data_IF_927883158675
#
_entry.id   IF_927883158675
#
_cell.length_a   1.000
_cell.length_b   1.000
_cell.length_c   1.000
_cell.angle_alpha   90.00
_cell.angle_beta   90.00
_cell.angle_gamma   90.00
#
_symmetry.space_group_name_H-M   'P 1'
#
loop_
_entity.id
_entity.type
_entity.pdbx_description
1 polymer ?
#
# COMPACT_ATOMS: atom_id res chain seq x y z
N UNK A 1 61.09 -1.54 -16.19
CA UNK A 1 59.68 -1.96 -16.50
C UNK A 1 58.56 -2.38 -15.32
N UNK A 2 58.80 -1.94 -14.52
CA UNK A 2 57.66 -2.66 -13.38
C UNK A 2 56.94 -0.95 -13.51
N UNK A 3 57.55 -0.15 -13.43
CA UNK A 3 56.46 1.40 -13.08
C UNK A 3 56.02 1.94 -13.25
N UNK A 4 55.84 1.51 -14.98
CA UNK A 4 54.73 1.82 -15.98
C UNK A 4 53.12 1.26 -15.95
N UNK A 5 53.25 -0.13 -15.34
CA UNK A 5 52.33 -0.72 -15.49
C UNK A 5 51.90 -0.38 -13.96
N UNK A 6 52.20 -0.22 -12.94
CA UNK A 6 51.62 0.52 -11.69
C UNK A 6 50.84 1.88 -12.05
N UNK A 7 51.41 2.53 -12.79
CA UNK A 7 50.22 4.36 -12.70
C UNK A 7 49.26 3.55 -13.79
N UNK A 8 49.10 2.64 -14.46
CA UNK A 8 48.58 2.17 -15.43
C UNK A 8 47.09 1.95 -14.32
N UNK A 9 47.53 0.66 -13.89
CA UNK A 9 46.56 0.63 -12.78
C UNK A 9 45.88 1.42 -12.06
N UNK A 10 46.91 2.65 -11.22
CA UNK A 10 46.13 3.68 -10.50
C UNK A 10 45.31 4.61 -11.50
N UNK A 11 45.54 4.81 -12.42
CA UNK A 11 44.72 5.58 -13.28
C UNK A 11 43.29 4.81 -13.55
N UNK A 12 43.31 3.50 -13.49
CA UNK A 12 42.29 3.00 -14.12
C UNK A 12 41.25 3.05 -12.64
N UNK A 13 41.89 2.67 -11.34
CA UNK A 13 41.12 2.37 -10.23
C UNK A 13 40.45 4.49 -10.01
N UNK A 14 41.45 5.17 -10.47
CA UNK A 14 40.70 6.48 -10.14
C UNK A 14 39.54 6.93 -11.23
N UNK A 15 39.64 6.02 -12.37
CA UNK A 15 38.39 6.78 -13.65
C UNK A 15 37.16 5.54 -12.65
N UNK A 16 37.32 4.93 -12.33
CA UNK A 16 36.02 4.47 -11.61
C UNK A 16 35.28 4.30 -10.61
N UNK A 17 36.21 5.48 -9.84
CA UNK A 17 35.70 6.14 -8.69
C UNK A 17 35.11 7.77 -9.58
N UNK A 18 34.78 7.99 -10.36
CA UNK A 18 34.04 9.13 -10.67
C UNK A 18 32.85 8.63 -11.53
N UNK A 19 32.73 7.71 -11.69
CA UNK A 19 31.70 6.92 -12.62
C UNK A 19 29.95 6.87 -11.06
N UNK A 20 30.86 6.87 -9.73
CA UNK A 20 30.14 6.39 -8.62
C UNK A 20 29.77 7.91 -8.03
N UNK A 21 29.57 9.05 -8.63
CA UNK A 21 28.75 10.11 -7.32
C UNK A 21 28.06 10.91 -8.56
N UNK A 22 26.96 10.36 -8.63
CA UNK A 22 26.09 11.22 -9.15
C UNK A 22 25.18 10.85 -7.58
N UNK A 23 25.23 11.52 -6.50
CA UNK A 23 24.31 11.47 -4.97
C UNK A 23 22.88 11.60 -5.47
N UNK A 24 22.54 12.49 -6.43
CA UNK A 24 21.18 12.70 -6.37
C UNK A 24 20.22 11.37 -7.33
N UNK A 25 21.02 10.66 -8.01
CA UNK A 25 20.45 9.54 -8.99
C UNK A 25 19.78 8.21 -7.92
N UNK A 26 20.77 7.94 -6.92
CA UNK A 26 19.76 7.12 -6.22
C UNK A 26 18.56 7.19 -5.85
N UNK A 27 18.10 8.44 -5.42
CA UNK A 27 16.95 8.63 -4.31
C UNK A 27 16.10 9.35 -5.62
N UNK A 28 15.01 9.27 -6.06
CA UNK A 28 13.89 9.69 -6.95
C UNK A 28 13.60 10.74 -6.60
N UNK A 29 13.64 12.11 -7.38
CA UNK A 29 12.65 13.27 -6.23
C UNK A 29 11.02 13.34 -6.79
N UNK A 30 10.81 13.75 -5.22
CA UNK A 30 9.21 14.04 -4.99
C UNK A 30 8.55 14.99 -6.05
N UNK A 31 7.35 14.94 -6.09
CA UNK A 31 6.43 15.67 -6.72
C UNK A 31 6.63 16.93 -6.41
N UNK A 32 7.25 17.42 -5.41
CA UNK A 32 6.95 18.78 -4.98
C UNK A 32 8.81 19.61 -4.96
N UNK A 33 9.38 18.45 -5.70
CA UNK A 33 10.95 18.46 -6.34
C UNK A 33 11.15 18.70 -7.74
N UNK A 34 9.74 17.75 -7.91
CA UNK A 34 10.28 17.58 -9.46
C UNK A 34 8.56 17.91 -9.83
N UNK A 35 8.67 19.07 -10.98
CA UNK A 35 7.62 19.46 -11.60
C UNK A 35 7.28 18.66 -12.83
N UNK A 36 7.88 17.61 -13.08
CA UNK A 36 7.52 16.78 -14.59
C UNK A 36 6.49 15.83 -13.96
N UNK A 37 6.83 15.17 -12.85
CA UNK A 37 5.71 14.29 -11.98
C UNK A 37 4.84 15.03 -12.46
N UNK A 38 3.45 13.68 -12.60
CA UNK A 38 1.95 14.09 -12.32
C UNK A 38 1.96 13.76 -11.09
N UNK A 39 0.86 14.98 -10.18
CA UNK A 39 0.23 15.03 -9.44
C UNK A 39 -0.84 15.78 -9.40
N UNK A 40 -1.63 15.49 -8.26
CA UNK A 40 -2.79 16.74 -7.56
C UNK A 40 -2.32 17.08 -6.31
N UNK A 41 -2.82 18.45 -5.84
CA UNK A 41 -3.05 18.79 -4.92
C UNK A 41 -4.23 17.93 -4.39
N UNK A 42 -4.29 17.58 -2.80
CA UNK A 42 -4.42 16.70 -1.54
C UNK A 42 -4.54 18.23 -0.42
N UNK A 43 -6.34 18.13 0.12
CA UNK A 43 -5.96 19.11 1.37
C UNK A 43 -6.65 18.44 2.71
N UNK A 44 -6.11 17.39 3.40
CA UNK A 44 -6.65 16.84 4.42
C UNK A 44 -5.89 17.19 5.92
N UNK A 45 -6.26 17.61 6.97
CA UNK A 45 -6.59 17.88 8.17
C UNK A 45 -6.08 19.09 8.34
N UNK A 46 -5.99 20.23 7.53
CA UNK A 46 -5.57 21.04 7.02
C UNK A 46 -4.03 21.07 6.45
N UNK A 47 -3.71 20.46 6.34
CA UNK A 47 -2.54 20.12 5.37
C UNK A 47 -2.87 19.90 3.60
N UNK A 48 -1.93 20.86 3.41
CA UNK A 48 -2.22 20.60 1.68
C UNK A 48 -0.84 19.84 1.22
N UNK A 49 -0.73 18.54 0.66
CA UNK A 49 0.17 18.37 0.05
C UNK A 49 -0.02 17.35 -1.53
N UNK A 50 0.86 17.57 -2.51
CA UNK A 50 0.96 16.88 -3.66
C UNK A 50 1.16 15.11 -3.74
N UNK A 51 0.25 14.82 -4.16
CA UNK A 51 0.33 13.12 -4.04
C UNK A 51 0.53 12.81 -5.79
N UNK A 52 1.59 11.88 -5.83
CA UNK A 52 2.36 11.51 -7.40
C UNK A 52 0.94 9.98 -7.94
N UNK A 53 0.81 10.45 -8.98
CA UNK A 53 -0.52 10.07 -10.18
C UNK A 53 -0.13 9.33 -10.90
N UNK A 54 -0.92 8.25 -11.38
CA UNK A 54 -1.03 7.99 -12.83
C UNK A 54 -2.46 7.51 -12.74
N UNK A 55 -2.63 7.74 -14.08
CA UNK A 55 -4.21 7.15 -14.85
C UNK A 55 -4.21 6.63 -15.99
N UNK A 56 -5.81 5.91 -16.11
CA UNK A 56 -5.72 5.33 -17.51
C UNK A 56 -7.14 4.85 -18.19
N UNK A 57 -7.42 4.95 -18.75
CA UNK A 57 -8.90 4.85 -19.25
C UNK A 57 -9.39 6.81 -19.78
N UNK A 58 -10.48 6.60 -20.17
CA UNK A 58 -11.39 7.51 -19.93
C UNK A 58 -12.14 8.35 -18.95
N UNK A 59 -12.18 9.75 -18.90
CA UNK A 59 -12.08 10.26 -17.86
C UNK A 59 -13.80 9.95 -17.59
N UNK A 60 -14.47 9.78 -18.38
CA UNK A 60 -15.83 9.53 -18.50
C UNK A 60 -16.56 8.59 -18.26
N UNK A 61 -15.31 7.65 -18.38
CA UNK A 61 -15.76 6.04 -17.57
C UNK A 61 -15.87 6.13 -15.79
N UNK A 62 -16.33 5.27 -15.34
CA UNK A 62 -16.78 5.45 -14.22
C UNK A 62 -15.13 4.99 -13.11
N UNK A 63 -15.36 5.92 -12.35
CA UNK A 63 -14.05 5.85 -11.14
C UNK A 63 -13.17 4.68 -10.89
N UNK A 64 -12.25 3.76 -10.81
CA UNK A 64 -11.75 2.91 -10.10
C UNK A 64 -10.25 3.46 -9.52
N UNK A 65 -10.13 3.44 -8.14
CA UNK A 65 -9.26 3.48 -7.64
C UNK A 65 -8.24 2.27 -7.23
N UNK A 66 -7.32 2.31 -7.21
CA UNK A 66 -6.44 1.14 -6.89
C UNK A 66 -5.56 2.09 -5.68
N UNK A 67 -5.64 0.99 -4.24
CA UNK A 67 -4.99 1.72 -3.71
C UNK A 67 -4.01 0.58 -3.16
N UNK A 68 -2.53 1.30 -2.85
CA UNK A 68 -1.47 -0.13 -2.59
C UNK A 68 -1.51 -0.12 -1.68
N UNK A 69 -0.75 -1.54 -0.97
CA UNK A 69 -0.17 -1.60 0.16
C UNK A 69 0.94 -1.12 1.13
N UNK A 70 1.10 -1.55 2.23
CA UNK A 70 2.14 -0.97 3.06
C UNK A 70 3.88 -1.29 2.30
N UNK A 71 4.82 -0.57 2.76
CA UNK A 71 6.36 -0.88 2.17
C UNK A 71 6.06 -0.70 0.60
N UNK A 72 4.81 -0.19 -0.12
CA UNK A 72 4.90 -0.28 -1.65
C UNK A 72 5.00 1.26 -1.88
N UNK A 73 4.77 0.90 -3.30
CA UNK A 73 3.88 2.41 -3.84
C UNK A 73 3.05 2.16 -5.42
N UNK A 74 2.45 2.58 -5.83
CA UNK A 74 1.94 2.39 -7.00
C UNK A 74 2.06 1.29 -7.91
N UNK A 75 3.83 1.34 -8.00
CA UNK A 75 4.35 0.81 -9.43
C UNK A 75 3.72 -1.31 -9.23
N UNK A 76 3.71 -1.59 -7.95
CA UNK A 76 3.14 -3.28 -8.39
C UNK A 76 1.81 -3.15 -8.67
N UNK A 77 1.38 -2.42 -9.10
CA UNK A 77 -0.37 -2.30 -8.68
C UNK A 77 -0.69 -1.57 -10.29
N UNK A 78 0.12 -1.29 -11.52
CA UNK A 78 0.21 -0.72 -12.30
C UNK A 78 -0.26 -2.16 -13.32
N UNK A 79 0.26 -3.06 -13.49
CA UNK A 79 -0.81 -4.25 -14.36
C UNK A 79 -2.04 -4.24 -14.30
N UNK A 80 -2.82 -3.77 -13.30
CA UNK A 80 -4.62 -3.50 -12.89
C UNK A 80 -4.59 -2.14 -13.58
N UNK A 81 -4.04 -1.54 -14.55
CA UNK A 81 -3.72 -0.88 -15.74
C UNK A 81 -5.37 -1.02 -17.06
N UNK A 82 -5.00 -2.65 -17.07
CA UNK A 82 -5.65 -3.63 -17.85
C UNK A 82 -7.49 -3.16 -17.72
N UNK A 83 -7.49 -2.75 -16.85
CA UNK A 83 -9.14 -2.52 -16.75
C UNK A 83 -9.61 -1.07 -17.15
N UNK A 84 -8.99 -0.46 -18.07
CA UNK A 84 -8.92 0.96 -17.91
C UNK A 84 -9.92 0.95 -19.18
N UNK A 85 -10.04 -0.18 -20.01
CA UNK A 85 -10.93 -0.62 -21.41
C UNK A 85 -12.78 0.21 -20.73
N UNK A 86 -13.02 -0.46 -19.43
CA UNK A 86 -14.43 0.09 -18.87
C UNK A 86 -13.94 0.79 -17.92
N UNK A 87 -13.27 1.22 -17.03
CA UNK A 87 -13.12 2.43 -16.04
C UNK A 87 -12.15 3.24 -15.78
N UNK A 88 -12.23 4.37 -15.81
CA UNK A 88 -11.22 5.52 -15.31
C UNK A 88 -10.12 4.99 -13.97
N UNK A 89 -9.15 4.50 -14.22
CA UNK A 89 -8.27 4.03 -13.24
C UNK A 89 -7.51 4.65 -13.03
N UNK A 90 -7.23 5.33 -11.99
CA UNK A 90 -6.70 6.38 -10.71
C UNK A 90 -5.86 5.78 -9.65
N UNK A 91 -4.42 5.56 -10.00
CA UNK A 91 -3.45 5.15 -9.46
C UNK A 91 -2.75 5.97 -8.35
N UNK A 92 -2.61 6.26 -6.94
CA UNK A 92 -1.56 7.36 -6.54
C UNK A 92 -0.71 6.07 -5.51
N UNK A 93 0.40 7.59 -5.11
CA UNK A 93 1.02 6.85 -4.09
C UNK A 93 0.75 7.90 -2.86
N UNK A 94 0.46 6.99 -2.25
CA UNK A 94 -0.63 7.59 -1.02
C UNK A 94 0.87 8.59 -0.21
N UNK A 95 0.28 9.50 0.64
CA UNK A 95 1.28 10.01 1.41
C UNK A 95 2.29 9.58 2.46
N UNK A 96 3.12 10.35 2.12
CA UNK A 96 4.22 9.67 2.74
C UNK A 96 5.25 8.50 1.89
N UNK A 97 4.19 7.85 0.99
CA UNK A 97 4.58 7.04 0.00
C UNK A 97 5.38 7.05 -1.46
N UNK A 98 6.04 6.89 -2.17
CA UNK A 98 6.29 6.31 -3.35
C UNK A 98 7.29 8.33 -4.17
N UNK A 99 6.47 8.50 -4.46
CA UNK A 99 7.09 9.82 -5.34
C UNK A 99 5.89 10.70 -4.45
N UNK A 100 5.27 10.85 -3.92
CA UNK A 100 4.05 11.80 -3.27
C UNK A 100 5.32 12.92 -2.06
N UNK A 101 4.60 13.29 -1.94
CA UNK A 101 5.17 14.68 -1.22
C UNK A 101 5.32 13.96 0.50
N UNK A 102 6.68 14.47 0.97
CA UNK A 102 6.65 13.88 2.35
C UNK A 102 5.40 14.31 3.34
N UNK A 103 5.63 14.27 4.40
CA UNK A 103 4.65 14.40 5.45
C UNK A 103 4.98 14.50 6.66
N UNK A 104 4.52 14.87 7.87
CA UNK A 104 5.05 14.57 8.64
C UNK A 104 3.96 13.57 9.66
N UNK A 105 4.48 13.05 10.52
CA UNK A 105 4.14 11.97 11.53
C UNK A 105 2.70 11.92 11.90
N UNK A 106 2.12 13.86 12.50
CA UNK A 106 1.00 13.72 12.90
C UNK A 106 0.10 13.79 11.41
N UNK A 107 0.04 13.73 10.25
CA UNK A 107 -0.42 13.68 9.35
C UNK A 107 -0.85 12.31 9.23
N UNK A 108 -0.36 10.98 9.43
CA UNK A 108 -0.61 10.06 9.40
C UNK A 108 -1.30 9.46 10.26
N UNK A 109 -2.31 8.90 10.24
CA UNK A 109 -3.76 8.79 10.61
C UNK A 109 -4.60 8.06 10.11
N UNK A 110 -5.09 6.38 10.38
CA UNK A 110 -6.25 5.91 9.42
C UNK A 110 -7.11 6.51 9.18
N UNK A 111 -7.69 7.64 10.43
CA UNK A 111 -8.74 8.78 9.67
C UNK A 111 -8.46 9.59 8.54
N UNK A 112 -6.95 10.02 8.90
CA UNK A 112 -6.59 11.05 7.65
C UNK A 112 -6.29 10.26 6.22
N UNK A 113 -5.99 9.21 6.37
CA UNK A 113 -5.86 8.39 4.90
C UNK A 113 -7.11 8.19 4.41
N UNK A 114 -8.12 7.90 5.39
CA UNK A 114 -10.06 7.72 4.76
C UNK A 114 -9.80 9.24 4.38
N UNK A 115 -9.63 10.13 4.55
CA UNK A 115 -10.12 11.53 4.08
C UNK A 115 -9.28 11.55 2.93
N UNK A 116 -8.03 11.31 2.88
CA UNK A 116 -7.23 11.25 1.40
C UNK A 116 -8.41 10.79 0.62
N UNK A 117 -8.66 9.51 0.76
CA UNK A 117 -9.54 8.42 -0.39
C UNK A 117 -10.47 9.88 -0.87
N UNK A 118 -11.34 10.66 0.36
CA UNK A 118 -12.34 11.58 0.43
C UNK A 118 -12.05 12.54 -0.59
N UNK A 119 -10.76 12.71 -0.35
CA UNK A 119 -9.96 13.86 -1.20
C UNK A 119 -9.53 13.61 -2.55
N UNK A 120 -9.35 12.65 -2.83
CA UNK A 120 -9.24 11.88 -4.26
C UNK A 120 -10.61 11.56 -4.74
N UNK A 121 -11.57 11.26 -4.31
CA UNK A 121 -13.27 11.30 -5.09
C UNK A 121 -13.41 12.53 -5.09
N UNK A 122 -13.03 13.29 -4.45
CA UNK A 122 -13.97 14.96 -4.62
C UNK A 122 -13.05 15.43 -5.98
N UNK A 123 -11.83 15.26 -6.43
CA UNK A 123 -11.02 15.72 -7.41
C UNK A 123 -11.94 14.61 -8.76
N UNK A 124 -11.62 13.21 -8.68
CA UNK A 124 -11.64 12.31 -9.58
C UNK A 124 -13.38 12.28 -10.07
N UNK A 125 -14.08 12.41 -8.87
CA UNK A 125 -15.83 11.79 -9.64
C UNK A 125 -16.58 12.51 -8.39
N UNK A 126 -16.50 13.63 -8.05
CA UNK A 126 -17.19 14.57 -7.30
C UNK A 126 -18.50 14.12 -7.44
N UNK A 127 -19.48 13.84 -8.36
CA UNK A 127 -20.78 13.48 -8.63
C UNK A 127 -21.03 12.44 -8.35
N UNK A 128 -20.48 11.11 -8.61
CA UNK A 128 -20.86 9.88 -8.83
C UNK A 128 -20.03 8.84 -7.68
N UNK A 129 -20.44 7.80 -7.49
CA UNK A 129 -19.67 7.03 -6.66
C UNK A 129 -18.72 6.35 -7.17
N UNK A 130 -17.64 6.09 -6.34
CA UNK A 130 -16.49 4.99 -7.01
C UNK A 130 -16.08 3.91 -6.49
N UNK A 131 -15.56 2.83 -7.52
CA UNK A 131 -14.80 2.04 -7.16
C UNK A 131 -13.77 1.64 -6.77
N UNK A 132 -13.22 0.86 -5.78
CA UNK A 132 -11.86 0.78 -4.91
C UNK A 132 -11.54 -0.75 -5.24
N UNK A 133 -10.30 -0.60 -5.31
CA UNK A 133 -9.64 -1.94 -5.27
C UNK A 133 -8.56 -1.52 -4.39
N UNK A 134 -8.56 -2.36 -3.03
CA UNK A 134 -6.91 -1.84 -1.92
C UNK A 134 -6.77 -3.13 -1.89
N UNK A 135 -5.68 -3.04 -1.11
CA UNK A 135 -4.61 -4.43 -0.56
C UNK A 135 -3.84 -4.24 0.36
N UNK A 136 -3.87 -4.89 1.31
CA UNK A 136 -2.99 -5.21 2.88
C UNK A 136 -3.73 -3.77 3.35
N UNK A 137 -2.63 -3.35 3.85
CA UNK A 137 -2.89 -2.16 5.03
C UNK A 137 -3.39 -0.97 4.23
N UNK A 138 -3.72 -0.77 3.08
CA UNK A 138 -4.56 0.27 2.63
C UNK A 138 -6.38 -0.30 2.56
N UNK A 139 -6.51 -1.60 3.26
CA UNK A 139 -8.12 -2.35 2.97
C UNK A 139 -8.54 -1.67 4.56
N UNK A 140 -7.64 -0.92 5.59
CA UNK A 140 -7.88 0.20 6.74
C UNK A 140 -8.53 1.16 6.38
N UNK A 141 -8.14 2.06 5.62
CA UNK A 141 -8.13 3.17 4.69
C UNK A 141 -9.76 3.07 4.43
N UNK A 142 -9.92 2.09 3.28
CA UNK A 142 -10.91 1.96 2.74
C UNK A 142 -12.14 1.54 4.06
N UNK A 143 -11.86 0.49 4.69
CA UNK A 143 -12.67 -0.04 5.57
C UNK A 143 -13.00 1.10 6.71
N UNK A 144 -12.69 2.26 6.92
CA UNK A 144 -12.87 3.47 7.95
C UNK A 144 -13.23 5.15 6.63
N UNK A 145 -13.23 4.67 5.43
CA UNK A 145 -14.09 5.19 4.56
C UNK A 145 -15.24 4.62 3.92
N UNK A 146 -15.51 3.55 3.53
CA UNK A 146 -16.73 3.11 3.65
C UNK A 146 -17.70 3.05 5.48
N UNK A 147 -16.88 3.03 6.16
CA UNK A 147 -17.62 3.47 7.45
C UNK A 147 -18.57 5.20 7.56
N UNK A 148 -17.17 5.72 7.14
CA UNK A 148 -17.73 6.85 7.50
C UNK A 148 -18.24 7.41 5.90
N UNK A 149 -18.71 7.08 4.88
CA UNK A 149 -18.82 7.37 3.39
C UNK A 149 -19.20 6.65 2.43
N UNK A 150 -20.53 5.75 3.13
CA UNK A 150 -20.69 4.41 2.42
C UNK A 150 -21.51 4.67 1.00
N UNK A 151 -22.03 5.80 0.82
CA UNK A 151 -22.96 6.53 -0.39
C UNK A 151 -22.00 6.89 -1.17
N UNK A 152 -20.75 7.37 -0.78
CA UNK A 152 -19.72 7.86 -2.20
C UNK A 152 -19.22 6.36 -2.67
N UNK A 153 -19.42 5.26 -2.37
CA UNK A 153 -18.88 4.16 -3.01
C UNK A 153 -19.95 3.30 -3.70
N UNK A 154 -19.47 2.47 -4.97
CA UNK A 154 -20.37 1.66 -5.79
C UNK A 154 -19.37 0.24 -5.35
N UNK A 155 -18.75 -0.32 -5.78
CA UNK A 155 -17.90 -1.78 -5.64
C UNK A 155 -16.82 -1.74 -4.66
N UNK A 156 -16.48 -2.52 -3.99
CA UNK A 156 -15.35 -2.52 -2.63
C UNK A 156 -14.83 -3.76 -3.57
N UNK A 157 -13.32 -3.92 -3.51
CA UNK A 157 -12.63 -4.95 -3.29
C UNK A 157 -11.56 -4.51 -2.53
N UNK A 158 -11.26 -5.85 -1.40
CA UNK A 158 -10.70 -5.88 -0.44
C UNK A 158 -9.57 -7.27 -0.63
N UNK A 159 -8.43 -7.06 -1.33
CA UNK A 159 -7.13 -8.04 -1.10
C UNK A 159 -6.30 -8.18 -0.21
N UNK A 160 -6.75 -9.20 0.49
CA UNK A 160 -5.76 -9.41 2.14
C UNK A 160 -6.47 -8.48 2.94
N UNK A 161 -7.29 -7.88 3.07
CA UNK A 161 -6.74 -6.75 4.48
C UNK A 161 -6.40 -7.82 5.26
N UNK A 162 -5.44 -6.54 6.32
CA UNK A 162 -5.09 -7.04 7.72
C UNK A 162 -6.00 -7.13 9.02
N UNK A 163 -6.46 -7.66 9.97
CA UNK A 163 -7.23 -7.56 10.76
C UNK A 163 -7.54 -6.09 11.34
N UNK A 164 -8.81 -5.87 10.93
CA UNK A 164 -9.75 -4.64 11.06
C UNK A 164 -9.89 -4.08 12.37
N UNK A 165 -9.48 -5.14 13.39
CA UNK A 165 -10.01 -5.18 14.99
C UNK A 165 -8.18 -5.68 15.74
N UNK A 166 -8.54 -4.98 17.06
CA UNK A 166 -7.27 -5.70 17.65
C UNK A 166 -7.24 -7.04 17.97
N UNK A 167 -8.45 -7.55 18.39
CA UNK A 167 -8.65 -8.79 18.32
C UNK A 167 -8.44 -9.72 16.66
N UNK A 168 -8.74 -9.52 15.94
CA UNK A 168 -8.27 -9.62 15.07
C UNK A 168 -6.86 -10.07 14.73
N UNK A 169 -6.52 -8.83 14.76
CA UNK A 169 -4.85 -8.41 14.84
C UNK A 169 -3.68 -9.16 15.54
N UNK A 170 -4.18 -9.38 16.71
CA UNK A 170 -3.66 -10.23 17.57
C UNK A 170 -3.70 -12.46 16.82
N UNK A 171 -4.29 -12.15 16.38
CA UNK A 171 -4.01 -13.53 15.42
C UNK A 171 -3.14 -13.83 14.54
N UNK A 172 -3.04 -12.48 13.65
CA UNK A 172 -2.67 -12.26 12.61
C UNK A 172 -0.90 -12.49 13.17
N UNK A 173 -0.89 -11.29 14.28
CA UNK A 173 0.62 -11.25 15.05
C UNK A 173 1.18 -12.45 15.45
N UNK A 174 0.69 -13.08 15.90
CA UNK A 174 0.98 -14.79 16.38
C UNK A 174 1.56 -15.47 14.56
N UNK A 175 1.20 -15.17 13.89
CA UNK A 175 1.66 -15.68 12.72
C UNK A 175 2.80 -15.44 11.84
N UNK A 176 2.59 -13.45 11.77
CA UNK A 176 3.33 -12.81 11.34
C UNK A 176 4.47 -12.40 11.43
N UNK A 177 4.90 -12.23 13.11
CA UNK A 177 5.78 -11.19 14.15
C UNK A 177 5.80 -10.08 13.27
N UNK A 178 5.35 -9.26 12.66
CA UNK A 178 5.18 -7.82 11.96
C UNK A 178 4.52 -7.34 12.68
N UNK A 179 3.29 -8.01 13.06
CA UNK A 179 2.23 -7.29 13.62
C UNK A 179 2.10 -7.21 15.46
N UNK A 180 3.20 -7.96 15.54
CA UNK A 180 2.86 -7.73 17.45
C UNK A 180 3.16 -6.92 18.08
N UNK A 181 2.46 -6.21 19.35
CA UNK A 181 3.03 -5.03 19.93
C UNK A 181 4.20 -4.72 19.71
N UNK A 182 5.38 -5.74 20.13
CA UNK A 182 6.44 -5.59 20.42
C UNK A 182 7.57 -5.68 19.95
N UNK A 183 6.68 -6.05 18.42
CA UNK A 183 7.56 -5.89 17.07
C UNK A 183 7.39 -4.91 16.74
N UNK A 184 6.42 -4.03 16.65
CA UNK A 184 6.26 -2.47 16.23
C UNK A 184 6.73 -1.76 17.06
N UNK A 185 6.81 -1.76 18.89
CA UNK A 185 7.60 -0.92 19.39
C UNK A 185 8.98 -0.76 19.16
N UNK A 186 9.44 -2.00 19.19
CA UNK A 186 11.32 -2.50 18.70
C UNK A 186 11.51 -1.76 17.11
N UNK A 187 10.22 -1.76 16.28
CA UNK A 187 10.19 -0.87 14.73
C UNK A 187 10.60 0.44 14.97
N UNK A 188 9.69 1.21 16.00
CA UNK A 188 10.00 2.86 16.47
C UNK A 188 11.01 2.89 17.43
N UNK A 189 11.32 2.15 18.15
CA UNK A 189 12.39 2.85 19.22
C UNK A 189 13.61 2.24 18.80
N UNK A 190 13.74 1.41 17.98
CA UNK A 190 15.47 1.01 16.88
C UNK A 190 15.95 2.28 16.30
N UNK A 191 15.22 3.69 16.24
CA UNK A 191 15.97 4.57 16.36
C UNK A 191 17.22 5.14 17.22
N UNK A 192 18.25 4.36 16.94
CA UNK A 192 18.98 4.81 18.19
C UNK A 192 19.47 6.15 17.37
N UNK A 193 19.39 6.51 15.87
CA UNK A 193 19.39 7.54 15.64
C UNK A 193 17.87 8.11 15.00
N UNK A 194 17.27 9.30 15.26
CA UNK A 194 16.51 10.01 14.84
C UNK A 194 16.99 10.23 13.37
N UNK A 195 15.85 9.46 12.61
CA UNK A 195 16.02 9.93 11.48
C UNK A 195 15.76 11.10 10.94
N UNK A 196 16.90 11.74 9.96
CA UNK A 196 16.53 13.08 9.05
C UNK A 196 15.83 13.17 8.11
N UNK A 197 15.25 12.29 7.67
CA UNK A 197 14.35 12.18 6.47
C UNK A 197 13.27 10.58 6.27
N UNK A 198 12.83 10.73 5.24
CA UNK A 198 11.94 9.47 5.12
C UNK A 198 12.97 8.69 4.52
N UNK A 199 13.73 9.06 3.64
CA UNK A 199 14.61 8.16 2.86
C UNK A 199 15.74 7.06 3.98
N UNK A 200 15.91 8.20 5.23
CA UNK A 200 17.17 7.26 6.27
C UNK A 200 15.78 6.71 7.01
N UNK A 201 14.85 6.67 7.00
CA UNK A 201 13.84 5.99 8.10
C UNK A 201 13.42 4.54 6.98
N UNK A 202 13.43 4.94 5.66
CA UNK A 202 13.04 3.76 4.79
C UNK A 202 14.27 2.72 4.81
N UNK A 203 15.55 3.27 4.82
CA UNK A 203 17.40 2.74 4.85
C UNK A 203 16.70 1.63 6.25
N UNK A 204 16.74 2.58 7.09
CA UNK A 204 16.73 1.88 8.78
C UNK A 204 15.67 0.47 9.08
N UNK A 205 14.72 0.49 8.52
CA UNK A 205 13.66 -0.28 8.40
C UNK A 205 13.61 -1.59 7.40
N UNK A 206 14.83 -1.20 6.53
CA UNK A 206 15.06 -2.24 5.07
C UNK A 206 15.12 -3.91 5.59
N UNK A 207 16.21 -4.00 6.86
CA UNK A 207 16.37 -5.52 7.39
C UNK A 207 14.83 -5.70 8.26
N UNK A 208 14.50 -4.91 8.69
CA UNK A 208 13.39 -5.51 9.63
C UNK A 208 12.23 -5.90 8.58
N UNK A 209 11.98 -5.23 7.90
CA UNK A 209 10.88 -5.53 6.38
C UNK A 209 11.76 -6.29 5.68
N UNK A 210 12.78 -6.89 5.30
CA UNK A 210 13.40 -8.26 5.03
C UNK A 210 12.67 -9.23 5.45
N UNK A 211 13.21 -9.05 6.70
CA UNK A 211 12.53 -10.24 7.88
C UNK A 211 11.66 -10.96 7.79
N UNK A 212 10.57 -10.30 7.72
CA UNK A 212 9.54 -10.46 8.06
C UNK A 212 8.21 -11.12 6.69
N UNK A 213 9.17 -11.08 5.04
CA UNK A 213 8.80 -10.95 3.66
C UNK A 213 8.55 -12.57 3.55
N UNK A 214 9.45 -13.53 4.61
CA UNK A 214 8.96 -14.65 4.32
C UNK A 214 7.72 -15.21 4.39
N UNK A 215 6.83 -14.78 4.90
CA UNK A 215 5.61 -15.75 5.20
C UNK A 215 4.77 -15.13 3.61
N UNK A 216 5.06 -14.12 3.01
CA UNK A 216 4.34 -13.51 2.18
C UNK A 216 4.23 -14.28 0.77
N UNK A 217 4.93 -15.57 0.72
CA UNK A 217 4.70 -16.09 -0.58
C UNK A 217 4.24 -17.70 -0.21
N UNK A 218 4.08 -18.23 -1.25
CA UNK A 218 3.48 -19.29 -1.01
C UNK A 218 4.71 -20.51 -1.18
N UNK A 219 6.16 -19.67 -1.68
CA UNK A 219 7.59 -20.29 -2.04
C UNK A 219 8.28 -20.07 -1.87
N UNK A 220 9.07 -19.35 -0.54
CA UNK A 220 9.77 -18.46 -0.11
C UNK A 220 11.02 -18.76 -0.89
N UNK A 221 11.62 -19.64 -1.47
CA UNK A 221 12.42 -19.85 -2.51
C UNK A 221 12.25 -18.71 -3.88
N UNK A 222 10.92 -19.46 -3.84
CA UNK A 222 10.37 -18.16 -5.21
C UNK A 222 9.88 -16.76 -5.26
N UNK A 223 10.96 -15.57 -5.09
CA UNK A 223 10.43 -14.60 -4.47
C UNK A 223 10.62 -13.32 -5.90
N UNK A 224 9.45 -13.35 -6.41
CA UNK A 224 9.01 -12.28 -7.56
C UNK A 224 9.48 -10.67 -7.11
N UNK A 225 10.25 -10.07 -8.45
CA UNK A 225 10.37 -8.81 -7.45
C UNK A 225 9.48 -8.06 -7.70
N UNK A 226 9.25 -7.08 -6.38
CA UNK A 226 8.19 -6.00 -5.94
C UNK A 226 8.98 -4.57 -6.21
N UNK A 227 8.76 -4.38 -7.17
CA UNK A 227 9.60 -2.73 -7.67
C UNK A 227 8.80 -1.71 -7.45
N UNK A 228 9.50 -0.71 -6.32
CA UNK A 228 8.60 0.18 -5.72
C UNK A 228 10.14 1.49 -5.68
N UNK A 229 9.56 2.56 -6.12
CA UNK A 229 10.33 3.70 -5.94
C UNK A 229 10.76 3.80 -4.80
N UNK A 230 10.45 3.85 -3.33
CA UNK A 230 10.62 3.60 -2.03
C UNK A 230 10.11 3.05 -1.24
N UNK A 231 10.40 2.27 -0.45
CA UNK A 231 9.30 1.23 0.76
C UNK A 231 8.26 2.10 1.25
N UNK A 232 8.36 2.91 1.61
CA UNK A 232 7.31 4.30 2.71
C UNK A 232 7.49 4.03 3.81
N UNK A 233 8.28 3.62 4.30
CA UNK A 233 8.25 2.74 5.64
C UNK A 233 7.91 3.64 7.04
N UNK A 234 8.71 5.52 6.49
CA UNK A 234 7.63 6.11 7.75
C UNK A 234 6.10 6.49 7.80
N UNK A 235 5.67 6.06 6.59
CA UNK A 235 4.17 5.96 6.49
C UNK A 235 3.41 4.77 7.48
N UNK A 236 4.25 3.88 8.10
CA UNK A 236 3.85 2.81 8.39
C UNK A 236 4.19 3.76 10.07
N UNK A 237 4.12 4.83 10.79
CA UNK A 237 3.76 5.30 11.58
C UNK A 237 2.44 5.78 11.72
N UNK A 238 1.63 5.23 11.18
CA UNK A 238 -0.13 5.41 11.18
C UNK A 238 0.09 4.62 12.11
N UNK A 239 0.75 3.47 12.10
CA UNK A 239 0.26 2.08 13.00
C UNK A 239 0.34 2.79 14.07
N UNK A 240 1.25 3.82 14.98
CA UNK A 240 1.82 3.83 16.23
C UNK A 240 0.35 4.50 16.52
N UNK A 241 -0.27 5.82 15.33
CA UNK A 241 -0.66 7.06 15.61
C UNK A 241 -2.18 6.49 15.92
N UNK A 242 -2.92 5.08 15.35
CA UNK A 242 -4.02 4.32 14.67
C UNK A 242 -4.23 3.41 15.55
N UNK A 243 -3.51 2.52 16.16
CA UNK A 243 -3.70 1.34 16.83
C UNK A 243 -3.26 0.65 17.77
N UNK A 244 -2.01 1.45 18.44
CA UNK A 244 -1.21 1.16 19.02
C UNK A 244 -1.58 2.57 20.62
N UNK A 245 -2.10 1.83 21.85
CA UNK A 245 -2.11 2.51 22.71
C UNK A 245 -1.28 2.18 23.82
N UNK A 246 -0.32 2.61 24.55
CA UNK A 246 0.49 1.87 25.72
C UNK A 246 1.16 0.06 25.09
N UNK A 247 1.63 0.62 23.91
CA UNK A 247 2.53 -0.91 23.53
C UNK A 247 1.62 -2.34 22.86
N UNK A 248 0.08 -1.72 23.11
CA UNK A 248 -0.87 -2.83 22.77
C UNK A 248 -1.86 -2.13 21.67
N UNK A 249 -2.16 -3.49 21.07
CA UNK A 249 -3.13 -3.26 20.01
C UNK A 249 -4.28 -2.97 20.71
N UNK A 250 -5.34 -1.72 20.10
CA UNK A 250 -6.37 -0.80 21.04
C UNK A 250 -7.17 -0.26 20.01
N UNK A 251 -7.95 -1.06 19.25
CA UNK A 251 -8.68 -0.39 17.15
C UNK A 251 -9.91 -1.09 17.04
N UNK A 252 -10.55 -0.74 16.95
CA UNK A 252 -11.71 -0.99 16.24
C UNK A 252 -12.16 -0.27 14.87
N UNK A 253 -11.76 -0.48 13.74
CA UNK A 253 -12.29 -0.05 12.47
C UNK A 253 -13.28 -0.92 11.47
N UNK A 254 -13.69 -2.22 12.15
CA UNK A 254 -15.44 -2.83 11.81
C UNK A 254 -16.34 -2.23 12.07
N UNK A 255 -16.89 -0.90 12.86
CA UNK A 255 -17.79 -0.09 13.36
C UNK A 255 -18.34 0.57 11.87
N UNK A 256 -19.39 0.53 12.14
CA UNK A 256 -20.39 1.18 10.60
C UNK A 256 -19.74 0.62 9.23
N UNK A 257 -19.18 -0.54 9.18
CA UNK A 257 -19.21 -1.64 7.73
C UNK A 257 -20.35 -1.85 7.59
N UNK A 258 -21.33 -2.43 8.16
CA UNK A 258 -22.56 -2.77 8.04
C UNK A 258 -23.35 -1.85 7.60
N UNK A 259 -23.66 -0.75 7.38
CA UNK A 259 -24.17 0.29 6.56
C UNK A 259 -23.91 0.23 5.36
N UNK A 260 -23.14 -0.36 4.54
CA UNK A 260 -22.40 -0.54 2.89
C UNK A 260 -23.37 -1.56 2.90
N UNK A 261 -24.41 -1.06 2.49
CA UNK A 261 -25.32 -2.12 1.23
C UNK A 261 -24.91 -2.75 0.45
N UNK A 262 -24.22 -2.76 -0.43
CA UNK A 262 -23.91 -3.27 -1.31
C UNK A 262 -22.84 -4.30 -1.35
N UNK A 263 -22.76 -5.25 -2.29
CA UNK A 263 -21.48 -6.57 -1.91
C UNK A 263 -20.09 -6.12 -1.90
N UNK A 264 -19.16 -6.98 -1.08
CA UNK A 264 -17.66 -6.83 -1.23
C UNK A 264 -17.32 -7.84 -1.69
N UNK A 265 -16.43 -7.70 -2.19
CA UNK A 265 -14.97 -8.77 -2.84
C UNK A 265 -14.23 -8.78 -1.71
N UNK A 266 -13.89 -9.20 -0.76
CA UNK A 266 -12.84 -10.31 -0.37
C UNK A 266 -12.14 -11.14 -1.14
N UNK A 267 -10.44 -10.97 -1.14
CA UNK A 267 -9.69 -12.08 -1.89
C UNK A 267 -8.33 -12.14 -0.44
N UNK A 268 -8.45 -13.42 -0.93
CA UNK A 268 -7.71 -14.26 0.05
C UNK A 268 -6.78 -15.12 -0.60
N UNK A 269 -5.47 -15.45 -0.44
CA UNK A 269 -4.92 -16.54 -0.67
C UNK A 269 -4.61 -17.64 -0.13
N UNK A 270 -4.23 -18.70 -0.49
CA UNK A 270 -3.74 -19.74 -0.32
C UNK A 270 -3.27 -20.19 1.17
N UNK A 271 -1.90 -19.26 1.09
CA UNK A 271 -0.64 -19.64 1.86
C UNK A 271 -0.66 -18.42 2.77
N UNK A 272 -1.31 -17.03 2.45
CA UNK A 272 -1.14 -16.28 3.65
C UNK A 272 -1.26 -16.67 4.64
N UNK A 273 -1.05 -16.23 6.00
CA UNK A 273 -1.69 -15.94 7.54
C UNK A 273 -2.48 -15.25 7.22
N UNK A 274 -3.13 -14.68 6.55
CA UNK A 274 -4.47 -13.49 6.33
C UNK A 274 -4.55 -13.72 5.14
N UNK A 275 -4.29 -15.11 4.97
CA UNK A 275 -5.24 -15.70 3.44
C UNK A 275 -6.93 -16.10 3.78
N UNK A 276 -7.53 -16.56 2.45
CA UNK A 276 -8.76 -17.67 2.48
C UNK A 276 -9.38 -17.57 3.70
N UNK A 277 -9.05 -18.41 4.51
CA UNK A 277 -9.53 -18.53 5.31
C UNK A 277 -9.72 -17.80 6.69
N UNK A 278 -8.64 -16.59 6.88
CA UNK A 278 -8.89 -15.67 7.69
C UNK A 278 -9.93 -14.51 6.87
N UNK A 279 -9.76 -14.27 5.96
CA UNK A 279 -10.87 -13.48 5.14
C UNK A 279 -12.71 -13.78 5.41
N UNK A 280 -12.22 -15.24 5.16
CA UNK A 280 -13.65 -16.12 5.57
C UNK A 280 -14.33 -15.69 6.86
N UNK A 281 -13.56 -16.32 7.75
CA UNK A 281 -13.51 -16.71 9.18
C UNK A 281 -14.37 -15.06 9.84
N UNK A 282 -13.35 -13.94 9.91
CA UNK A 282 -12.93 -12.57 10.64
C UNK A 282 -13.76 -11.40 9.47
N UNK A 283 -13.46 -11.67 8.15
CA UNK A 283 -13.82 -9.92 7.79
C UNK A 283 -15.27 -10.50 6.53
N UNK A 284 -15.51 -11.74 6.37
CA UNK A 284 -16.88 -11.60 5.65
C UNK A 284 -18.03 -11.27 6.37
N UNK A 285 -17.86 -11.92 7.55
CA UNK A 285 -19.39 -11.26 8.73
C UNK A 285 -19.47 -9.76 8.93
N UNK A 286 -18.19 -9.37 8.46
CA UNK A 286 -18.62 -7.69 8.95
C UNK A 286 -19.40 -6.92 7.85
N UNK A 287 -19.67 -7.46 7.12
CA UNK A 287 -20.66 -6.83 5.58
C UNK A 287 -21.83 -7.43 5.65
N UNK A 288 -23.16 -6.73 5.29
CA UNK A 288 -24.30 -7.08 4.88
C UNK A 288 -24.35 -8.55 3.79
N UNK A 289 -23.26 -8.28 2.60
CA UNK A 289 -23.21 -9.05 1.86
C UNK A 289 -21.35 -9.04 0.94
N UNK A 290 -20.73 -9.88 1.70
CA UNK A 290 -19.93 -10.31 0.85
C UNK A 290 -18.94 -11.71 0.33
N UNK A 291 -18.65 -11.79 -0.76
CA UNK A 291 -18.07 -13.18 -1.34
C UNK A 291 -16.53 -13.31 -1.18
N UNK A 292 -15.87 -14.22 -0.85
CA UNK A 292 -14.72 -14.27 -0.61
C UNK A 292 -13.93 -15.39 -2.03
N UNK A 293 -12.48 -14.66 -2.50
CA UNK A 293 -12.46 -15.24 -3.52
C UNK A 293 -11.41 -15.76 -3.39
N UNK A 294 -11.01 -17.19 -3.89
CA UNK A 294 -9.43 -18.15 -3.09
C UNK A 294 -8.65 -17.88 -4.83
N UNK A 295 -7.38 -17.79 -4.04
CA UNK A 295 -6.35 -17.44 -4.79
C UNK A 295 -5.51 -18.66 -4.73
N UNK A 296 -5.90 -20.14 -5.95
CA UNK A 296 -4.43 -20.76 -5.24
C UNK A 296 -2.90 -20.55 -5.16
N UNK A 297 -2.45 -21.22 -4.72
CA UNK A 297 -0.60 -21.09 -5.35
C UNK A 297 -0.12 -19.80 -4.96
N UNK A 298 -0.56 -18.60 -3.85
CA UNK A 298 -0.33 -17.72 -3.98
C UNK A 298 -0.49 -17.37 -2.69
N UNK A 299 1.27 -16.66 -1.75
CA UNK A 299 1.15 -15.65 -0.71
C UNK A 299 0.28 -14.03 -0.85
N UNK A 300 0.60 -14.05 0.30
CA UNK A 300 0.35 -12.59 0.43
C UNK A 300 0.25 -11.07 -0.99
N UNK A 301 1.11 -11.65 -1.83
CA UNK A 301 1.86 -10.77 -2.83
C UNK A 301 1.03 -11.68 -4.14
N UNK A 302 0.02 -11.65 -3.88
CA UNK A 302 -1.33 -11.86 -4.93
C UNK A 302 -0.77 -11.73 -6.45
N UNK A 303 -0.77 -10.18 -6.54
CA UNK A 303 -0.28 -9.74 -7.93
C UNK A 303 0.86 -9.74 -8.80
N UNK A 304 1.87 -10.68 -8.11
CA UNK A 304 3.35 -11.09 -8.50
C UNK A 304 3.23 -12.78 -8.76
N UNK A 305 2.84 -13.10 -7.43
CA UNK A 305 2.27 -14.59 -7.78
C UNK A 305 1.29 -14.91 -8.75
N UNK A 306 -0.06 -14.48 -8.87
CA UNK A 306 -0.99 -14.85 -9.06
C UNK A 306 -1.74 -14.08 -9.70
N UNK A 307 -1.31 -12.99 -11.32
CA UNK A 307 -1.94 -12.54 -11.46
C UNK A 307 -3.39 -12.42 -12.10
N UNK A 308 -3.01 -13.53 -13.22
CA UNK A 308 -4.53 -13.97 -13.74
C UNK A 308 -5.68 -13.98 -13.33
N UNK A 309 -5.16 -15.14 -12.45
CA UNK A 309 -6.32 -15.74 -11.58
C UNK A 309 -7.14 -14.37 -11.04
N UNK A 310 -6.33 -13.26 -10.16
CA UNK A 310 -6.99 -12.25 -9.35
C UNK A 310 -7.83 -11.41 -10.60
N UNK A 311 -6.68 -11.10 -11.94
CA UNK A 311 -7.88 -10.71 -12.70
C UNK A 311 -9.04 -10.78 -13.07
N UNK A 312 -8.81 -12.28 -12.91
CA UNK A 312 -10.12 -12.86 -13.84
C UNK A 312 -11.37 -13.10 -13.02
N UNK A 313 -11.07 -12.86 -11.30
CA UNK A 313 -12.15 -12.78 -10.00
C UNK A 313 -12.76 -11.38 -10.32
N UNK A 314 -11.47 -10.55 -10.18
CA UNK A 314 -11.68 -9.09 -10.56
C UNK A 314 -12.78 -8.59 -11.62
N UNK A 315 -12.53 -9.36 -12.53
CA UNK A 315 -13.45 -8.55 -13.87
C UNK A 315 -14.69 -9.12 -13.76
N UNK A 316 -14.49 -10.06 -13.30
CA UNK A 316 -15.95 -11.38 -13.20
C UNK A 316 -17.31 -10.25 -12.05
N UNK A 317 -16.08 -9.59 -10.62
CA UNK A 317 -17.37 -9.28 -9.74
C UNK A 317 -17.48 -7.65 -10.61
N UNK A 318 -16.40 -7.03 -11.25
CA UNK A 318 -16.54 -5.90 -11.60
C UNK A 318 -17.50 -5.49 -12.38
N UNK A 319 -18.01 -6.42 -13.49
CA UNK A 319 -18.91 -6.62 -14.44
C UNK A 319 -20.43 -7.31 -14.53
N UNK A 320 -20.44 -7.92 -12.71
CA UNK A 320 -21.71 -8.12 -12.21
C UNK A 320 -22.73 -6.59 -12.04
N UNK A 321 -21.89 -5.80 -11.66
CA UNK A 321 -22.83 -4.73 -11.17
C UNK A 321 -22.66 -3.35 -11.64
N UNK A 322 -22.37 -3.34 -12.97
CA UNK A 322 -22.52 -1.81 -14.32
C UNK A 322 -23.94 -1.71 -14.67
N UNK A 323 -24.40 -1.43 -13.42
CA UNK A 323 -26.07 -0.33 -13.67
C UNK A 323 -25.35 1.40 -13.62
#
# INVERSE_FOLDING_TARGET
MKLRNLLFIFLIGLSSCEALHEPYALVPATVDQDASLPAVSIEVAGHRRKVHIATFGQPDHPVLFIIHGSASDMRPYLPLQVLSDKYYVVFWDMRGNGLSERCTRDELSIDNMAEEIHAMKQIYSPARPVNIISHSWSAFFTARYMALYPEELNQVVLIEPNGLKDTFMKEVGQSLNLFTPEYMDMMYSYNYLSPQSHEQFDFQALPMLNSGVRNFFCDPAHRPQWPVWRIGAYALTVWENSILKNGAFSFDYTAGLNRFSRKVLLVGSECSPIGYNFQKKYHQPLFQQADVLYIPHSGHRILTEQFDALLSGLKTYLTEYTD
#
